data_IF_989940314211
#
_entry.id   IF_989940314211
#
_cell.length_a   1.000
_cell.length_b   1.000
_cell.length_c   1.000
_cell.angle_alpha   90.00
_cell.angle_beta   90.00
_cell.angle_gamma   90.00
#
_symmetry.space_group_name_H-M   'P 1'
#
loop_
_entity.id
_entity.type
_entity.pdbx_description
1 polymer ?
#
# COMPACT_ATOMS: atom_id res chain seq x y z
N UNK A 1 -10.85 20.17 2.22
CA UNK A 1 -10.19 19.23 1.33
C UNK A 1 -9.32 18.56 1.65
N UNK A 2 -10.12 16.94 0.79
CA UNK A 2 -8.82 16.12 1.02
C UNK A 2 -7.77 15.88 0.57
N UNK A 3 -7.05 15.16 1.69
CA UNK A 3 -5.84 14.60 1.39
C UNK A 3 -5.53 14.04 -0.37
N UNK A 4 -6.55 13.69 -0.49
CA UNK A 4 -6.59 12.53 -1.27
C UNK A 4 -8.54 12.82 -2.68
N UNK A 5 -8.11 13.22 -3.52
CA UNK A 5 -9.91 13.54 -4.28
C UNK A 5 -9.76 12.20 -5.70
N UNK A 6 -10.58 11.91 -5.42
CA UNK A 6 -11.33 11.53 -7.01
C UNK A 6 -12.31 12.40 -7.79
N UNK A 7 -12.50 12.75 -8.67
CA UNK A 7 -12.86 13.29 -9.35
C UNK A 7 -13.94 12.73 -10.63
N UNK A 8 -15.28 11.92 -10.54
CA UNK A 8 -15.70 11.69 -11.95
C UNK A 8 -14.89 10.80 -12.53
N UNK A 9 -14.48 9.92 -11.96
CA UNK A 9 -13.73 9.19 -12.05
C UNK A 9 -13.69 7.89 -13.01
N UNK A 10 -13.86 7.36 -14.53
CA UNK A 10 -14.14 6.13 -15.52
C UNK A 10 -12.88 5.70 -15.69
N UNK A 11 -12.91 4.24 -15.32
CA UNK A 11 -11.78 3.40 -16.27
C UNK A 11 -12.36 1.81 -16.88
N UNK A 12 -11.62 1.88 -18.08
CA UNK A 12 -11.81 0.56 -18.43
C UNK A 12 -11.24 0.15 -18.91
N UNK A 13 -10.85 -1.63 -18.61
CA UNK A 13 -10.23 -2.44 -19.63
C UNK A 13 -11.01 -2.91 -21.25
N UNK A 14 -10.15 -2.59 -22.49
CA UNK A 14 -10.69 -2.94 -23.24
C UNK A 14 -12.27 -2.14 -23.39
N UNK A 15 -13.26 -2.69 -23.76
CA UNK A 15 -14.66 -2.60 -23.76
C UNK A 15 -15.28 -2.64 -22.27
N UNK A 16 -14.77 -3.31 -21.53
CA UNK A 16 -15.54 -3.28 -19.96
C UNK A 16 -15.08 -2.37 -19.50
N UNK A 17 -16.10 -1.55 -18.77
CA UNK A 17 -15.90 -0.65 -18.01
C UNK A 17 -15.76 -1.28 -16.50
N UNK A 18 -15.29 -0.78 -15.52
CA UNK A 18 -14.62 -1.20 -14.15
C UNK A 18 -14.81 -0.27 -13.35
N UNK A 19 -14.70 0.94 -13.09
CA UNK A 19 -14.91 1.88 -12.61
C UNK A 19 -15.90 3.07 -13.13
N UNK A 20 -17.06 3.57 -12.75
CA UNK A 20 -18.09 4.45 -13.77
C UNK A 20 -18.07 5.51 -12.44
N UNK A 21 -18.31 6.47 -13.10
CA UNK A 21 -18.27 7.68 -12.69
C UNK A 21 -17.80 8.02 -10.28
N UNK A 22 -16.42 7.52 -10.49
CA UNK A 22 -16.53 7.07 -9.20
C UNK A 22 -15.78 8.72 -8.69
N UNK A 23 -16.87 8.70 -7.32
CA UNK A 23 -15.82 9.91 -6.77
C UNK A 23 -15.57 9.98 -5.35
N UNK A 24 -14.11 10.06 -5.00
CA UNK A 24 -14.24 9.74 -3.19
C UNK A 24 -13.37 11.15 -2.93
N UNK A 25 -13.26 11.00 -1.51
CA UNK A 25 -12.66 11.93 -0.43
C UNK A 25 -12.08 11.75 0.56
N UNK A 26 -10.49 11.86 0.50
CA UNK A 26 -10.05 10.87 1.53
C UNK A 26 -8.95 12.34 2.26
N UNK A 27 -9.71 11.97 3.53
CA UNK A 27 -9.18 12.73 5.00
C UNK A 27 -7.79 13.13 4.89
N UNK A 28 -6.73 14.12 5.36
CA UNK A 28 -5.29 13.60 5.71
C UNK A 28 -5.50 12.74 7.09
N UNK A 29 -4.72 12.32 7.73
CA UNK A 29 -4.35 11.15 8.80
C UNK A 29 -5.79 10.29 9.11
N UNK A 30 -6.14 9.89 7.71
CA UNK A 30 -7.48 9.13 7.40
C UNK A 30 -6.90 7.50 7.58
N UNK A 31 -8.04 6.72 8.63
CA UNK A 31 -7.65 4.93 8.49
C UNK A 31 -9.07 4.64 7.01
N UNK A 32 -9.04 4.82 6.63
CA UNK A 32 -10.16 4.87 5.19
C UNK A 32 -9.96 3.87 4.55
N UNK A 33 -11.32 3.11 4.80
CA UNK A 33 -11.17 1.54 4.38
C UNK A 33 -12.69 1.56 3.34
N UNK A 34 -11.93 0.95 1.87
CA UNK A 34 -12.76 0.43 0.64
C UNK A 34 -13.18 -0.65 0.64
N UNK A 35 -14.45 -0.78 0.57
CA UNK A 35 -15.14 -2.03 0.90
C UNK A 35 -15.66 -2.66 -0.29
N UNK A 36 -15.63 -3.51 -0.70
CA UNK A 36 -16.14 -3.79 -1.80
C UNK A 36 -16.05 -5.15 -2.36
N UNK A 37 -16.85 -6.43 -2.80
CA UNK A 37 -16.72 -7.33 -3.61
C UNK A 37 -15.84 -7.75 -4.31
N UNK A 38 -14.92 -9.07 -4.79
CA UNK A 38 -13.69 -9.06 -5.44
C UNK A 38 -14.27 -8.77 -6.72
N UNK A 39 -13.51 -8.43 -7.79
CA UNK A 39 -13.92 -7.63 -9.42
C UNK A 39 -14.52 -6.56 -9.33
N UNK A 40 -14.96 -5.80 -7.56
CA UNK A 40 -15.38 -4.19 -7.98
C UNK A 40 -14.70 -2.96 -8.10
N UNK A 41 -13.23 -3.27 -8.60
CA UNK A 41 -12.16 -2.61 -8.98
C UNK A 41 -11.89 -1.88 -7.96
N UNK A 42 -11.13 -2.52 -7.03
CA UNK A 42 -11.00 -2.26 -5.66
C UNK A 42 -9.27 -1.91 -5.98
N UNK A 43 -8.61 -2.90 -6.22
CA UNK A 43 -7.04 -3.01 -7.10
C UNK A 43 -6.75 -1.72 -8.01
N UNK A 44 -8.09 -1.89 -9.13
CA UNK A 44 -7.58 -0.88 -10.40
C UNK A 44 -8.23 0.29 -9.68
N UNK A 45 -8.97 0.90 -8.41
CA UNK A 45 -8.83 1.96 -8.03
C UNK A 45 -7.40 2.89 -7.03
N UNK A 46 -7.00 1.76 -6.46
CA UNK A 46 -5.17 1.74 -5.75
C UNK A 46 -3.97 2.26 -7.21
N UNK A 47 -4.41 1.16 -8.09
CA UNK A 47 -3.31 1.66 -9.86
C UNK A 47 -3.44 2.72 -10.18
N UNK A 48 -4.99 3.52 -10.41
CA UNK A 48 -5.77 4.45 -11.02
C UNK A 48 -4.48 5.82 -9.71
N UNK A 49 -4.92 5.56 -8.89
CA UNK A 49 -4.36 6.44 -7.75
C UNK A 49 -2.87 7.05 -7.67
N UNK A 50 -2.08 5.22 -8.24
CA UNK A 50 -0.71 5.16 -8.37
C UNK A 50 -0.26 5.90 -9.61
N UNK A 51 -1.27 6.29 -10.49
CA UNK A 51 -1.08 6.86 -12.18
C UNK A 51 -0.33 5.64 -12.59
N UNK A 52 -0.39 4.29 -12.17
CA UNK A 52 -0.09 3.00 -12.60
C UNK A 52 -1.33 2.50 -14.34
N UNK A 53 -2.48 2.99 -14.26
CA UNK A 53 -3.59 2.99 -14.83
C UNK A 53 -3.88 3.90 -14.95
N UNK A 54 -4.01 4.53 -16.37
CA UNK A 54 -4.95 5.78 -16.64
C UNK A 54 -6.41 6.29 -17.19
N UNK A 55 -6.65 7.08 -16.24
CA UNK A 55 -8.16 7.04 -16.60
C UNK A 55 -8.63 7.59 -17.98
N UNK A 56 -10.24 6.96 -18.34
CA UNK A 56 -10.53 7.15 -19.37
C UNK A 56 -11.19 8.66 -19.54
N UNK A 57 -11.51 9.28 -18.11
CA UNK A 57 -12.22 10.35 -17.83
C UNK A 57 -12.17 10.66 -16.07
N UNK A 58 -12.01 11.81 -15.60
CA UNK A 58 -12.15 12.25 -14.68
C UNK A 58 -10.51 12.38 -14.05
N UNK A 59 -10.17 12.90 -12.62
CA UNK A 59 -9.11 13.30 -12.20
C UNK A 59 -8.88 12.48 -10.94
N UNK A 60 -7.46 12.76 -10.52
CA UNK A 60 -7.31 12.16 -9.21
C UNK A 60 -6.46 13.24 -8.37
N UNK A 61 -6.43 14.07 -7.52
CA UNK A 61 -5.80 15.56 -6.79
C UNK A 61 -5.27 14.37 -5.27
N UNK A 62 -4.10 15.11 -5.04
CA UNK A 62 -3.14 15.29 -3.71
C UNK A 62 -3.44 16.30 -3.38
N UNK A 63 -3.72 16.88 -2.69
CA UNK A 63 -3.56 18.15 -2.09
C UNK A 63 -4.07 19.21 -2.64
N UNK A 64 -5.38 18.77 -3.56
CA UNK A 64 -6.22 19.71 -3.85
C UNK A 64 -5.32 19.84 -5.60
N UNK A 65 -4.11 20.01 -5.67
CA UNK A 65 -3.59 19.72 -6.81
C UNK A 65 -3.77 18.25 -7.77
N UNK A 66 -3.30 18.04 -9.34
CA UNK A 66 -3.67 17.41 -10.01
C UNK A 66 -2.83 16.35 -9.84
N UNK A 67 -2.82 15.18 -9.55
CA UNK A 67 -1.81 14.05 -9.86
C UNK A 67 -0.93 14.07 -10.87
N UNK A 68 -1.57 13.62 -11.88
CA UNK A 68 -0.02 13.84 -13.11
C UNK A 68 0.71 15.00 -13.19
N UNK A 69 0.70 16.01 -12.39
CA UNK A 69 1.45 17.91 -12.45
C UNK A 69 2.68 17.34 -11.17
N UNK A 70 2.02 16.67 -10.79
CA UNK A 70 3.12 16.18 -9.43
C UNK A 70 3.46 15.07 -8.90
N UNK A 71 3.64 13.64 -9.78
CA UNK A 71 3.54 12.82 -9.62
C UNK A 71 4.96 11.79 -9.20
N UNK A 72 5.84 12.56 -9.49
CA UNK A 72 7.16 11.96 -8.69
C UNK A 72 7.40 12.65 -6.95
N UNK A 73 6.87 13.87 -7.30
CA UNK A 73 6.70 14.35 -5.99
C UNK A 73 5.47 13.62 -4.98
N UNK A 74 4.49 13.20 -5.16
CA UNK A 74 3.71 12.21 -4.07
C UNK A 74 3.98 10.66 -4.27
N UNK A 75 4.40 10.28 -5.20
CA UNK A 75 4.73 8.62 -5.64
C UNK A 75 6.35 8.59 -4.34
N UNK A 76 7.13 9.62 -4.06
CA UNK A 76 8.13 9.31 -3.20
C UNK A 76 7.24 9.66 -1.52
N UNK A 77 5.95 9.84 -1.29
CA UNK A 77 5.19 10.42 -0.17
C UNK A 77 4.45 8.79 0.12
N UNK A 78 4.21 7.89 -1.34
CA UNK A 78 3.87 6.87 -0.77
C UNK A 78 4.15 5.61 -0.48
N UNK A 79 3.52 4.63 0.22
CA UNK A 79 3.47 3.09 0.46
C UNK A 79 2.86 2.37 -0.11
N UNK A 80 2.99 1.83 -1.23
CA UNK A 80 1.83 0.72 -1.59
C UNK A 80 2.55 -1.11 -1.06
N UNK A 81 1.36 -1.60 -0.34
CA UNK A 81 1.40 -3.64 -0.34
C UNK A 81 0.34 -3.83 -0.78
N UNK A 82 0.40 -4.23 -2.13
CA UNK A 82 -0.13 -4.87 -3.20
C UNK A 82 -0.83 -6.02 -2.26
N UNK A 83 -1.80 -6.86 -3.00
CA UNK A 83 -2.54 -7.64 -2.32
C UNK A 83 -1.19 -8.92 -2.62
N UNK A 84 -1.07 -9.26 -3.84
CA UNK A 84 0.10 -10.14 -3.56
C UNK A 84 1.71 -9.55 -3.98
N UNK A 85 2.46 -9.52 -2.63
CA UNK A 85 3.90 -9.05 -2.68
C UNK A 85 4.85 -9.67 -3.56
N UNK A 86 5.27 -9.07 -4.31
CA UNK A 86 6.49 -9.61 -5.18
C UNK A 86 8.04 -9.73 -4.62
N UNK A 87 8.15 -10.77 -4.33
CA UNK A 87 9.70 -11.21 -3.81
C UNK A 87 10.49 -11.81 -4.58
N UNK A 88 12.30 -11.94 -3.60
CA UNK A 88 12.63 -12.89 -4.40
C UNK A 88 13.34 -14.14 -3.38
N UNK A 89 12.58 -15.48 -4.00
CA UNK A 89 13.19 -16.52 -3.24
C UNK A 89 13.73 -17.12 -2.32
N UNK A 90 15.48 -16.50 -3.27
CA UNK A 90 16.80 -16.67 -2.83
C UNK A 90 17.13 -15.37 -1.73
N UNK A 91 16.58 -14.61 -1.50
CA UNK A 91 17.01 -13.42 -0.45
C UNK A 91 16.47 -13.93 0.70
N UNK A 92 17.19 -13.47 1.50
CA UNK A 92 16.64 -13.04 3.11
C UNK A 92 15.65 -12.04 3.24
N UNK A 93 14.69 -11.77 4.23
CA UNK A 93 14.00 -10.55 4.22
C UNK A 93 14.76 -9.44 4.57
N UNK A 94 15.97 -9.17 5.16
CA UNK A 94 16.61 -8.32 5.33
C UNK A 94 17.52 -7.79 4.01
N UNK A 95 17.99 -9.03 3.28
CA UNK A 95 18.36 -8.59 1.69
C UNK A 95 17.58 -7.86 0.84
N UNK A 96 16.47 -8.41 0.82
CA UNK A 96 15.10 -7.93 0.29
C UNK A 96 14.75 -6.56 0.31
N UNK A 97 14.83 -5.92 1.40
CA UNK A 97 14.48 -5.06 2.16
C UNK A 97 15.81 -3.64 1.60
N UNK A 98 16.62 -4.46 1.84
CA UNK A 98 18.58 -3.97 1.64
C UNK A 98 18.51 -3.67 -0.10
N UNK A 99 17.78 -4.73 -1.00
CA UNK A 99 17.99 -4.23 -2.19
C UNK A 99 16.91 -3.23 -2.91
N UNK A 100 15.52 -2.67 -1.87
CA UNK A 100 14.76 -1.67 -2.01
C UNK A 100 15.28 -0.44 -1.57
N UNK A 101 16.35 -0.70 -0.53
CA UNK A 101 17.05 0.64 -0.03
C UNK A 101 17.98 1.52 -1.03
N UNK A 102 18.78 0.06 -2.00
CA UNK A 102 19.46 1.22 -2.92
C UNK A 102 18.66 2.53 -3.75
N UNK A 103 16.82 1.95 -3.69
CA UNK A 103 16.16 3.26 -4.45
C UNK A 103 15.54 3.92 -3.30
N UNK A 104 15.52 3.71 -2.23
CA UNK A 104 15.24 5.01 -1.55
C UNK A 104 16.30 5.47 -0.58
N UNK A 105 17.47 5.34 -0.49
CA UNK A 105 18.79 5.40 0.56
C UNK A 105 18.22 6.06 2.10
N UNK A 106 17.62 5.23 2.71
CA UNK A 106 16.85 4.96 3.74
C UNK A 106 18.02 4.46 5.05
N UNK A 107 18.91 3.53 4.88
CA UNK A 107 19.94 2.65 5.80
C UNK A 107 19.34 1.77 6.64
N UNK A 108 20.62 1.37 6.93
CA UNK A 108 20.04 -0.28 7.99
C UNK A 108 19.14 0.23 8.85
N UNK A 109 19.23 1.24 9.78
CA UNK A 109 18.47 1.55 10.71
C UNK A 109 16.90 1.75 10.25
N UNK A 110 16.44 2.08 9.41
CA UNK A 110 15.15 2.22 8.55
C UNK A 110 14.63 0.69 8.38
N UNK A 111 15.39 -0.45 7.62
CA UNK A 111 15.23 -1.65 7.66
C UNK A 111 14.66 -2.21 9.03
N UNK A 112 15.53 -1.78 9.88
CA UNK A 112 15.79 -3.06 11.09
C UNK A 112 14.17 -2.54 12.24
N UNK A 113 13.72 -0.87 11.28
CA UNK A 113 12.61 -0.71 12.05
C UNK A 113 11.81 -1.42 11.53
N UNK A 114 11.73 -1.73 10.09
CA UNK A 114 10.50 -1.68 9.63
C UNK A 114 9.87 -3.59 10.29
N UNK A 115 11.51 -4.24 9.88
CA UNK A 115 11.37 -5.61 9.80
C UNK A 115 10.75 -5.80 11.67
N UNK A 116 11.21 -5.17 12.94
CA UNK A 116 10.68 -5.25 14.13
C UNK A 116 8.88 -4.39 14.28
N UNK A 117 8.50 -3.51 13.42
CA UNK A 117 7.18 -2.88 13.89
C UNK A 117 6.14 -4.16 12.74
N UNK A 118 6.83 -5.08 12.20
CA UNK A 118 6.12 -5.56 11.14
C UNK A 118 6.05 -6.73 11.78
N UNK A 119 7.05 -7.05 12.47
CA UNK A 119 7.32 -8.45 13.44
C UNK A 119 8.03 -9.72 12.63
N UNK A 120 8.72 -9.25 11.50
CA UNK A 120 9.01 -10.05 11.18
C UNK A 120 10.62 -10.07 11.78
N UNK A 121 11.18 -9.33 12.70
CA UNK A 121 13.02 -9.20 12.58
C UNK A 121 13.35 -10.56 13.07
N UNK A 122 12.57 -11.22 13.66
CA UNK A 122 13.42 -13.20 13.79
C UNK A 122 14.04 -13.72 12.67
N UNK A 123 12.96 -13.68 11.82
CA UNK A 123 13.00 -14.30 10.53
C UNK A 123 13.68 -13.13 9.33
N UNK A 124 14.22 -12.53 9.90
CA UNK A 124 15.07 -11.68 9.14
C UNK A 124 16.13 -12.34 7.84
N UNK A 125 17.00 -13.32 8.70
CA UNK A 125 17.81 -13.94 7.80
C UNK A 125 17.52 -15.33 7.14
N UNK A 126 16.31 -15.39 7.49
CA UNK A 126 15.54 -16.58 6.68
C UNK A 126 15.14 -16.46 5.04
N UNK A 127 15.29 -17.22 4.54
CA UNK A 127 15.21 -17.49 3.26
C UNK A 127 13.37 -17.03 2.72
N UNK A 128 13.15 -16.60 1.80
CA UNK A 128 11.75 -15.77 1.49
C UNK A 128 11.39 -17.39 1.28
N UNK A 129 11.52 -17.96 0.26
CA UNK A 129 10.59 -19.14 -0.16
C UNK A 129 10.96 -20.10 1.47
N UNK A 130 10.82 -19.62 2.06
CA UNK A 130 10.73 -20.41 3.32
C UNK A 130 9.51 -19.57 4.64
N UNK A 131 9.35 -18.68 3.91
CA UNK A 131 7.97 -17.76 4.92
C UNK A 131 7.05 -18.18 4.48
N UNK A 132 6.22 -17.56 5.36
CA UNK A 132 5.09 -18.10 5.42
C UNK A 132 4.06 -17.52 4.45
N UNK A 133 2.75 -17.49 4.38
CA UNK A 133 1.83 -16.50 3.70
C UNK A 133 1.85 -14.96 4.63
N UNK A 134 1.68 -15.45 5.69
CA UNK A 134 1.70 -14.74 6.82
C UNK A 134 2.77 -13.63 7.08
N UNK A 135 3.99 -14.29 6.95
CA UNK A 135 5.30 -13.45 6.78
C UNK A 135 5.81 -12.66 5.62
N UNK A 136 4.85 -13.10 4.49
CA UNK A 136 5.18 -12.42 3.08
C UNK A 136 4.35 -11.59 3.39
N UNK A 137 3.50 -11.34 3.72
CA UNK A 137 1.82 -10.29 3.75
C UNK A 137 2.75 -9.10 4.80
N UNK A 138 3.18 -9.72 6.10
CA UNK A 138 4.58 -8.66 6.86
C UNK A 138 5.54 -8.38 6.08
N UNK A 139 6.51 -8.87 4.91
CA UNK A 139 7.02 -8.35 4.58
C UNK A 139 6.93 -7.10 3.26
N UNK A 140 5.71 -7.32 2.66
CA UNK A 140 5.02 -6.61 2.05
C UNK A 140 4.62 -5.16 2.92
N UNK A 141 4.46 -5.41 3.69
CA UNK A 141 4.16 -4.18 4.64
C UNK A 141 5.69 -3.25 5.09
N UNK A 142 6.84 -4.37 5.21
CA UNK A 142 8.19 -3.97 5.51
C UNK A 142 8.34 -2.25 4.20
N UNK A 143 8.35 -3.42 3.46
CA UNK A 143 8.53 -3.02 2.23
C UNK A 143 8.03 -1.08 1.71
N UNK A 144 6.44 -1.22 2.09
CA UNK A 144 6.08 0.03 1.42
C UNK A 144 6.18 0.80 3.12
N UNK A 145 6.65 0.55 3.89
CA UNK A 145 6.61 1.35 5.42
C UNK A 145 8.69 1.42 4.87
N UNK A 146 8.99 1.12 4.21
CA UNK A 146 10.78 1.01 4.29
C UNK A 146 11.47 2.80 4.42
N UNK A 147 10.72 3.73 3.18
CA UNK A 147 10.82 4.70 3.10
C UNK A 147 9.79 6.23 4.01
N UNK A 148 9.32 5.42 4.82
CA UNK A 148 8.91 6.38 5.97
C UNK A 148 7.45 7.36 5.38
N UNK A 149 6.72 6.70 4.39
CA UNK A 149 5.11 7.04 3.92
C UNK A 149 4.83 8.49 4.55
N UNK A 150 3.99 9.20 4.14
CA UNK A 150 2.71 9.86 4.48
C UNK A 150 1.79 9.41 4.27
N UNK A 151 1.49 8.26 2.77
CA UNK A 151 0.26 8.15 2.53
C UNK A 151 0.83 6.32 2.42
N UNK A 152 -0.43 5.64 2.75
CA UNK A 152 -0.28 3.71 2.88
C UNK A 152 -1.15 3.58 1.86
N UNK A 153 -0.96 2.55 0.55
CA UNK A 153 -2.21 2.08 0.71
C UNK A 153 -1.95 0.73 0.18
N UNK A 154 -3.09 0.10 0.70
CA UNK A 154 -2.63 -1.85 0.95
C UNK A 154 -3.88 -2.11 0.66
N UNK A 155 -3.28 -3.62 -0.44
CA UNK A 155 -4.80 -3.56 -0.98
C UNK A 155 -4.38 -5.08 -0.35
N UNK A 156 -5.86 -5.43 0.12
CA UNK A 156 -6.45 -6.37 0.50
C UNK A 156 -5.12 -7.25 1.97
N UNK A 157 -4.94 -6.05 2.51
CA UNK A 157 -3.45 -6.39 3.58
C UNK A 157 -3.70 -7.37 4.54
N UNK A 158 -5.01 -7.90 4.55
CA UNK A 158 -5.95 -9.49 5.63
C UNK A 158 -6.18 -10.65 5.40
N UNK A 159 -5.70 -10.56 3.73
CA UNK A 159 -6.25 -11.76 2.74
C UNK A 159 -5.15 -12.90 3.41
N UNK A 160 -5.68 -13.96 3.83
CA UNK A 160 -5.11 -15.61 3.57
C UNK A 160 -4.44 -15.57 4.71
N UNK A 161 -4.20 -14.62 6.29
CA UNK A 161 -3.89 -14.02 8.10
C UNK A 161 -4.74 -15.40 8.37
N UNK A 162 -4.28 -15.52 9.59
CA UNK A 162 -4.99 -16.05 10.46
C UNK A 162 -5.29 -14.76 11.69
N UNK A 163 -6.12 -15.51 13.07
CA UNK A 163 -6.55 -14.68 13.69
C UNK A 163 -5.53 -13.55 14.27
N UNK A 164 -4.27 -14.17 14.74
CA UNK A 164 -3.42 -13.37 15.21
C UNK A 164 -2.83 -12.97 14.36
N UNK A 165 -3.05 -13.05 12.72
CA UNK A 165 -1.83 -12.32 11.79
C UNK A 165 -2.80 -10.98 11.38
N UNK A 166 -4.18 -10.99 11.21
CA UNK A 166 -5.21 -10.01 11.42
C UNK A 166 -4.74 -9.03 12.75
N UNK A 167 -4.87 -9.52 13.28
CA UNK A 167 -5.33 -8.37 14.79
C UNK A 167 -3.83 -7.59 15.14
N UNK A 168 -2.44 -8.60 14.52
CA UNK A 168 -1.26 -8.11 14.43
C UNK A 168 -1.60 -6.55 13.43
N UNK A 169 -1.65 -6.74 12.19
CA UNK A 169 -1.83 -5.80 11.22
C UNK A 169 -3.02 -5.23 11.60
N UNK A 170 -3.98 -5.33 12.31
CA UNK A 170 -4.79 -4.27 13.12
C UNK A 170 -4.41 -3.37 13.74
N UNK A 171 -3.73 -3.50 14.76
CA UNK A 171 -3.02 -3.11 15.77
C UNK A 171 -1.90 -1.89 14.94
N UNK A 172 -1.24 -2.29 14.46
CA UNK A 172 -0.21 -2.03 13.05
C UNK A 172 -0.74 -0.53 12.93
N UNK A 173 -1.81 -0.88 12.00
CA UNK A 173 -2.37 0.13 11.50
C UNK A 173 -3.25 1.42 12.18
N UNK A 174 -3.50 0.87 13.43
CA UNK A 174 -3.62 2.06 14.74
C UNK A 174 -2.61 2.97 14.92
N UNK A 175 -1.50 2.04 15.41
CA UNK A 175 -0.37 2.78 15.59
C UNK A 175 -0.05 4.00 14.47
N UNK A 176 -0.13 3.70 13.09
CA UNK A 176 0.45 4.13 11.73
C UNK A 176 -0.65 5.73 11.70
N UNK A 177 -1.42 5.16 12.20
CA UNK A 177 -2.80 6.33 12.36
C UNK A 177 -2.21 7.51 13.23
N UNK A 178 -2.20 6.46 14.34
CA UNK A 178 -1.54 7.82 15.56
C UNK A 178 -0.63 8.46 15.15
N UNK A 179 0.35 7.95 14.27
CA UNK A 179 1.71 8.65 13.68
C UNK A 179 1.08 9.74 12.68
N UNK A 180 -0.22 10.15 12.14
CA UNK A 180 -0.74 11.20 11.99
C UNK A 180 -0.19 10.56 10.20
N UNK A 181 -0.36 9.01 9.52
CA UNK A 181 -0.39 8.94 8.11
C UNK A 181 -1.77 8.62 7.74
N UNK A 182 -1.86 8.66 6.47
CA UNK A 182 -2.76 8.54 6.16
C UNK A 182 -2.66 7.23 5.33
N UNK A 183 -3.55 6.73 5.66
CA UNK A 183 -3.91 4.67 5.21
C UNK A 183 -5.04 4.50 4.68
N UNK A 184 -4.92 4.08 2.96
CA UNK A 184 -6.15 3.63 2.33
C UNK A 184 -6.30 2.10 2.63
N UNK A 185 -7.33 0.95 2.87
CA UNK A 185 -6.72 -0.13 2.52
C UNK A 185 -8.20 -0.65 1.87
N UNK A 186 -7.88 -1.45 1.21
CA UNK A 186 -8.78 -2.15 0.30
C UNK A 186 -9.29 -3.36 0.96
N UNK A 187 -10.91 -4.07 1.23
CA UNK A 187 -10.76 -5.21 1.49
C UNK A 187 -12.04 -5.54 1.12
N UNK A 188 -12.83 -6.47 1.22
CA UNK A 188 -13.88 -7.67 0.57
C UNK A 188 -14.65 -8.19 1.96
N UNK A 189 -13.80 -7.84 3.16
CA UNK A 189 -14.12 -8.59 4.80
C UNK A 189 -15.11 -7.28 5.44
#
# INVERSE_FOLDING_TARGET
MGKIEIRNLCFRYGKQMVLNNLNLDIPENALYGYLGNNGSGKTTTIQVLLGLARPVKGEVLYDGQPFRDQREKQLRKIGLCPGEPFYYDNLTGYEHLAYLDHIYHCGRTAINKVLAITGIENARNKKLRHYSTGMIHRLGMAMALLHDPDILFLDEPLNGLDPEGIHSIRELLLQLHQEGKTVFLSSHL
#
